data_IF_111577748807
#
_entry.id   IF_111577748807
#
_cell.length_a   1.000
_cell.length_b   1.000
_cell.length_c   1.000
_cell.angle_alpha   90.00
_cell.angle_beta   90.00
_cell.angle_gamma   90.00
#
_symmetry.space_group_name_H-M   'P 1'
#
loop_
_entity.id
_entity.type
_entity.pdbx_description
1 polymer ?
#
# COMPACT_ATOMS: atom_id res chain seq x y z
N UNK A 1 -12.85 23.97 -3.17
CA UNK A 1 -13.46 22.65 -4.04
C UNK A 1 -12.57 21.45 -4.26
N UNK A 2 -12.63 20.59 -3.18
CA UNK A 2 -11.58 19.51 -2.87
C UNK A 2 -12.48 18.02 -3.59
N UNK A 3 -11.44 18.05 -4.50
CA UNK A 3 -12.30 16.94 -5.81
C UNK A 3 -12.06 15.21 -4.73
N UNK A 4 -13.01 15.03 -4.64
CA UNK A 4 -13.42 13.59 -3.79
C UNK A 4 -12.67 12.43 -5.01
N UNK A 5 -12.13 11.35 -4.25
CA UNK A 5 -12.31 10.04 -4.65
C UNK A 5 -11.38 9.33 -5.52
N UNK A 6 -9.88 9.01 -5.61
CA UNK A 6 -8.96 8.42 -6.05
C UNK A 6 -9.50 6.84 -6.05
N UNK A 7 -9.89 6.32 -7.30
CA UNK A 7 -10.72 5.02 -7.49
C UNK A 7 -9.06 4.10 -7.26
N UNK A 8 -9.01 3.53 -5.88
CA UNK A 8 -8.04 2.42 -5.62
C UNK A 8 -8.40 1.27 -6.62
N UNK A 9 -7.52 0.52 -7.73
CA UNK A 9 -7.12 -0.31 -8.57
C UNK A 9 -7.22 -1.56 -7.42
N UNK A 10 -6.37 -1.89 -6.84
CA UNK A 10 -6.53 -2.75 -5.80
C UNK A 10 -6.42 -3.10 -4.18
N UNK A 11 -6.52 -4.00 -3.51
CA UNK A 11 -5.82 -4.41 -2.19
C UNK A 11 -6.06 -5.15 -2.24
N UNK A 12 -4.59 -5.96 -0.98
CA UNK A 12 -4.15 -7.10 -0.86
C UNK A 12 -3.87 -7.72 0.82
N UNK A 13 -4.02 -8.40 1.05
CA UNK A 13 -3.69 -8.69 2.56
C UNK A 13 -2.72 -9.99 2.90
N UNK A 14 -1.55 -9.89 3.39
CA UNK A 14 -0.53 -11.26 3.03
C UNK A 14 -0.10 -11.47 4.72
N UNK A 15 0.44 -12.22 4.75
CA UNK A 15 1.37 -13.06 6.11
C UNK A 15 2.80 -12.41 6.05
N UNK A 16 3.34 -11.89 6.96
CA UNK A 16 4.67 -11.84 7.27
C UNK A 16 5.00 -12.20 8.83
N UNK A 17 6.69 -12.76 8.80
CA UNK A 17 6.80 -12.99 9.99
C UNK A 17 6.66 -12.31 11.41
N UNK A 18 6.19 -10.89 11.37
CA UNK A 18 5.56 -10.08 12.14
C UNK A 18 4.26 -9.70 11.98
N UNK A 19 3.77 -10.43 11.58
CA UNK A 19 2.08 -10.56 11.68
C UNK A 19 1.11 -10.63 10.42
N UNK A 20 0.20 -9.92 10.17
CA UNK A 20 -0.44 -9.49 8.86
C UNK A 20 -0.46 -8.44 8.21
N UNK A 21 0.03 -7.78 7.32
CA UNK A 21 0.14 -6.39 6.46
C UNK A 21 -0.73 -6.91 5.12
N UNK A 22 -1.07 -5.50 5.13
CA UNK A 22 -1.92 -5.64 3.39
C UNK A 22 -1.26 -4.07 2.53
N UNK A 23 -1.51 -4.11 1.69
CA UNK A 23 -1.00 -3.09 0.84
C UNK A 23 -2.33 -2.94 -0.31
N UNK A 24 -2.33 -1.15 -0.62
CA UNK A 24 -3.55 -0.73 -1.69
C UNK A 24 -3.07 -0.08 -2.60
N UNK A 25 -3.07 -0.06 -3.84
CA UNK A 25 -2.56 0.72 -5.06
C UNK A 25 -3.85 1.31 -5.78
N UNK A 26 -3.29 2.20 -6.26
CA UNK A 26 -3.97 2.85 -7.88
C UNK A 26 -3.20 2.45 -8.96
N UNK A 27 -4.07 3.19 -10.11
CA UNK A 27 -3.12 2.58 -11.56
C UNK A 27 -1.65 3.58 -11.65
N UNK A 28 -1.49 4.59 -10.65
CA UNK A 28 0.01 5.11 -10.66
C UNK A 28 0.46 4.80 -9.73
N UNK A 29 0.11 3.72 -8.37
CA UNK A 29 1.04 2.89 -7.64
C UNK A 29 0.63 2.70 -6.73
N UNK A 30 1.51 2.47 -5.17
CA UNK A 30 0.95 2.17 -4.18
C UNK A 30 0.67 3.90 -3.51
N UNK A 31 -0.32 3.22 -2.99
CA UNK A 31 -1.53 4.55 -2.44
C UNK A 31 -1.46 4.18 -0.78
N UNK A 32 -1.12 2.69 -0.18
CA UNK A 32 -1.40 2.60 1.18
C UNK A 32 -0.69 1.35 1.98
N UNK A 33 0.01 1.25 2.53
CA UNK A 33 0.67 0.32 3.48
C UNK A 33 0.03 0.13 4.80
N UNK A 34 -0.54 -1.27 5.05
CA UNK A 34 -0.94 -1.51 6.33
C UNK A 34 0.10 -2.19 7.22
N UNK A 35 0.58 -1.54 8.59
CA UNK A 35 1.75 -2.28 9.51
C UNK A 35 0.95 -3.40 9.99
N UNK A 36 2.03 -4.30 10.81
CA UNK A 36 1.36 -5.51 11.08
C UNK A 36 0.07 -5.22 11.84
N UNK A 37 -0.82 -6.05 11.37
CA UNK A 37 -1.86 -6.40 12.86
C UNK A 37 -2.09 -7.33 13.00
N UNK A 38 -3.02 -8.04 14.16
CA UNK A 38 -2.75 -9.44 14.70
C UNK A 38 -3.78 -10.00 13.92
N UNK A 39 -4.85 -10.27 13.00
CA UNK A 39 -5.53 -10.61 12.19
C UNK A 39 -6.06 -10.16 10.71
N UNK A 40 -6.34 -10.76 10.04
CA UNK A 40 -6.33 -10.47 8.11
C UNK A 40 -7.49 -9.10 8.22
N UNK A 41 -8.68 -9.53 8.86
CA UNK A 41 -10.23 -8.88 9.09
C UNK A 41 -9.62 -7.34 9.74
N UNK A 42 -8.71 -7.20 10.36
CA UNK A 42 -8.43 -5.59 11.01
C UNK A 42 -7.57 -5.27 9.83
N UNK A 43 -6.41 -5.95 9.07
CA UNK A 43 -5.91 -5.03 7.84
C UNK A 43 -7.38 -4.86 7.05
N UNK A 44 -7.83 -5.92 6.33
CA UNK A 44 -8.85 -5.50 5.30
C UNK A 44 -9.95 -4.35 5.84
N UNK A 45 -10.69 -3.88 7.18
CA UNK A 45 -10.99 -3.24 7.71
C UNK A 45 -10.42 -1.84 7.65
N UNK A 46 -9.11 -1.62 7.44
CA UNK A 46 -7.86 -0.83 7.58
C UNK A 46 -7.66 -0.16 6.12
N UNK A 47 -7.39 -0.94 5.16
CA UNK A 47 -7.64 -0.86 4.02
C UNK A 47 -9.22 -0.46 3.13
N UNK A 48 -10.44 -1.16 3.71
CA UNK A 48 -11.10 -0.82 3.30
C UNK A 48 -11.66 0.68 3.81
N UNK A 49 -10.96 1.10 4.92
CA UNK A 49 -11.89 2.89 5.12
C UNK A 49 -12.00 3.58 4.14
N UNK A 50 -10.44 3.45 3.48
CA UNK A 50 -10.04 4.74 2.68
C UNK A 50 -9.88 4.57 1.51
N UNK A 51 -10.10 3.24 0.85
CA UNK A 51 -10.18 2.07 -0.40
C UNK A 51 -11.52 2.71 -0.97
N UNK A 52 -11.55 3.81 -1.71
CA UNK A 52 -12.71 3.68 -2.78
C UNK A 52 -13.09 2.64 -3.17
N UNK A 53 -13.98 1.59 -2.88
CA UNK A 53 -14.26 0.19 -3.51
C UNK A 53 -14.16 0.09 -4.93
N UNK A 54 -12.84 0.20 -5.67
CA UNK A 54 -12.40 -0.62 -7.14
C UNK A 54 -12.32 -2.53 -7.02
N UNK A 55 -13.27 -3.27 -7.30
CA UNK A 55 -13.50 -4.29 -6.91
C UNK A 55 -11.61 -4.77 -7.87
N UNK A 56 -11.43 -6.11 -6.97
CA UNK A 56 -10.71 -6.51 -7.31
C UNK A 56 -10.02 -6.32 -9.23
N UNK A 57 -8.83 -5.64 -9.35
CA UNK A 57 -8.58 -5.34 -10.19
C UNK A 57 -6.93 -6.50 -10.69
N UNK A 58 -6.65 -7.07 -11.67
CA UNK A 58 -5.47 -7.95 -11.86
C UNK A 58 -4.59 -7.45 -11.29
N UNK A 59 -3.51 -8.08 -10.00
CA UNK A 59 -2.59 -8.21 -9.60
C UNK A 59 -1.63 -7.55 -10.14
N UNK A 60 -1.24 -6.22 -10.23
CA UNK A 60 0.10 -6.10 -11.47
C UNK A 60 1.47 -6.40 -10.71
N UNK A 61 2.21 -7.30 -11.65
CA UNK A 61 3.70 -7.61 -11.23
C UNK A 61 4.47 -7.38 -9.98
N UNK A 62 4.45 -5.27 -10.36
CA UNK A 62 5.22 -4.98 -9.47
C UNK A 62 4.54 -4.84 -7.83
N UNK A 63 3.49 -5.53 -7.73
CA UNK A 63 2.77 -5.47 -6.76
C UNK A 63 2.85 -7.14 -5.93
N UNK A 64 3.01 -7.78 -6.49
CA UNK A 64 3.55 -9.36 -6.05
C UNK A 64 5.21 -9.12 -5.83
N UNK A 65 5.69 -8.13 -6.38
CA UNK A 65 7.41 -8.15 -6.50
C UNK A 65 7.50 -7.58 -4.79
N UNK A 66 6.65 -6.08 -5.00
CA UNK A 66 6.50 -5.81 -3.29
C UNK A 66 6.66 -6.63 -2.11
N UNK A 67 5.55 -7.45 -2.59
CA UNK A 67 4.91 -8.21 -1.65
C UNK A 67 6.18 -9.15 -0.85
N UNK A 68 7.08 -9.47 -1.61
CA UNK A 68 7.94 -10.71 -1.10
C UNK A 68 8.70 -9.95 -1.17
N UNK A 69 9.14 -8.27 -1.25
CA UNK A 69 10.39 -7.49 -0.87
C UNK A 69 9.91 -7.26 0.71
N UNK A 70 8.30 -6.96 0.96
CA UNK A 70 8.26 -6.60 2.08
C UNK A 70 8.39 -7.67 3.30
N UNK A 71 8.23 -8.86 2.88
CA UNK A 71 8.25 -10.30 3.69
C UNK A 71 9.91 -10.33 3.87
N UNK A 72 10.40 -10.30 3.02
CA UNK A 72 12.41 -10.45 3.37
C UNK A 72 12.45 -9.55 4.07
N UNK A 73 12.42 -7.84 4.05
CA UNK A 73 12.34 -7.01 4.93
C UNK A 73 11.72 -7.04 6.57
N UNK A 74 10.59 -7.80 6.34
CA UNK A 74 9.94 -8.23 7.78
C UNK A 74 10.94 -9.73 8.43
N UNK A 75 11.75 -10.42 7.80
CA UNK A 75 12.47 -10.73 8.09
C UNK A 75 14.13 -10.70 8.61
N UNK A 76 13.87 -9.16 8.28
CA UNK A 76 15.52 -8.66 8.96
C UNK A 76 15.86 -8.40 7.45
N UNK A 77 16.16 -8.24 6.70
CA UNK A 77 16.76 -8.71 5.27
C UNK A 77 17.15 -7.01 4.91
N UNK A 78 18.16 -6.49 4.51
CA UNK A 78 18.20 -5.42 3.78
C UNK A 78 17.59 -5.15 2.76
N UNK A 79 16.45 -4.03 2.20
CA UNK A 79 15.86 -4.27 1.09
C UNK A 79 15.93 -3.04 0.47
N UNK A 80 15.95 -2.08 -0.12
CA UNK A 80 15.94 -1.29 -0.66
C UNK A 80 14.47 -0.92 -1.33
N UNK A 81 13.43 -0.32 -1.61
CA UNK A 81 11.94 0.04 -1.57
C UNK A 81 12.46 1.34 -2.80
N UNK A 82 13.28 2.32 -3.08
CA UNK A 82 12.97 3.21 -3.75
C UNK A 82 12.48 3.00 -5.30
N UNK A 83 12.71 1.78 -5.66
CA UNK A 83 12.05 1.71 -7.21
C UNK A 83 10.42 1.62 -6.87
N UNK A 84 9.68 1.57 -6.10
CA UNK A 84 8.37 1.26 -5.48
C UNK A 84 7.34 2.12 -6.21
N UNK A 85 7.03 2.36 -7.14
CA UNK A 85 6.01 3.24 -7.47
C UNK A 85 5.09 3.52 -6.06
N UNK A 86 5.02 5.19 -6.26
CA UNK A 86 4.10 6.09 -4.77
C UNK A 86 3.23 6.74 -5.48
N UNK A 87 1.78 6.11 -5.65
CA UNK A 87 0.75 7.42 -5.71
C UNK A 87 0.55 8.30 -4.40
N UNK A 88 0.83 9.66 -4.75
CA UNK A 88 0.98 10.51 -3.63
C UNK A 88 -0.22 11.64 -4.67
N UNK A 89 -0.81 11.05 -5.15
CA UNK A 89 -2.20 12.58 -5.53
C UNK A 89 -2.91 12.38 -4.71
N UNK A 90 -3.43 13.55 -4.12
CA UNK A 90 -4.11 14.20 -3.33
C UNK A 90 -3.50 14.49 -1.88
N UNK A 91 -2.00 14.32 -1.63
CA UNK A 91 -1.02 14.85 -0.49
C UNK A 91 -0.96 16.24 -1.16
N UNK A 92 -1.10 17.44 -0.06
CA UNK A 92 -0.35 18.09 -0.36
C UNK A 92 0.72 18.96 -0.66
N UNK A 93 1.18 20.10 -1.05
CA UNK A 93 2.49 20.60 -0.93
C UNK A 93 3.76 20.14 0.34
N UNK A 94 2.92 20.61 1.32
CA UNK A 94 3.81 20.07 2.64
C UNK A 94 4.30 19.17 2.99
N UNK A 95 3.31 18.15 2.97
CA UNK A 95 3.33 16.82 3.10
C UNK A 95 4.17 15.95 2.10
N UNK A 96 4.23 16.39 1.12
CA UNK A 96 5.16 16.14 -0.10
C UNK A 96 6.46 16.84 0.04
N UNK A 97 6.81 18.11 0.50
CA UNK A 97 8.24 18.46 0.90
C UNK A 97 8.68 17.63 1.81
N UNK A 98 8.27 17.30 2.56
CA UNK A 98 8.49 16.28 4.39
C UNK A 98 8.93 14.69 3.30
N UNK A 99 8.31 14.39 2.40
CA UNK A 99 8.67 13.10 1.84
C UNK A 99 9.59 12.95 0.85
N UNK A 100 9.94 14.29 0.71
CA UNK A 100 11.31 14.54 0.01
C UNK A 100 12.63 14.82 0.61
N UNK A 101 12.67 15.14 1.26
CA UNK A 101 13.43 15.41 2.41
C UNK A 101 14.53 14.56 2.76
#
# INVERSE_FOLDING_TARGET
MESTSQATAGHEVFETVIGFMGIAWSEAGLTRLCLPQRNRDAVERRLLRHAGSAGSSAQPQWVTELIGSIQAYAAGEDIDFSGVPVDLTGVDDFRLAIYDA
#
